data_IF_052445573792
#
_entry.id   IF_052445573792
#
_cell.length_a   1.000
_cell.length_b   1.000
_cell.length_c   1.000
_cell.angle_alpha   90.00
_cell.angle_beta   90.00
_cell.angle_gamma   90.00
#
_symmetry.space_group_name_H-M   'P 1'
#
loop_
_entity.id
_entity.type
_entity.pdbx_description
1 polymer ?
#
# COMPACT_ATOMS: atom_id res chain seq x y z
N UNK A 1 -22.66 5.93 -4.17
CA UNK A 1 -21.22 4.86 -4.67
C UNK A 1 -21.00 3.59 -3.42
N UNK A 2 -20.91 2.48 -4.35
CA UNK A 2 -20.66 1.23 -3.82
C UNK A 2 -19.33 1.03 -3.90
N UNK A 3 -18.82 0.65 -2.04
CA UNK A 3 -17.50 0.15 -2.13
C UNK A 3 -16.62 -0.34 -3.11
N UNK A 4 -16.80 -1.08 -4.09
CA UNK A 4 -16.36 -1.46 -5.44
C UNK A 4 -15.83 -0.27 -6.07
N UNK A 5 -16.90 0.21 -6.65
CA UNK A 5 -16.89 1.62 -7.11
C UNK A 5 -15.84 2.86 -6.69
N UNK A 6 -15.93 2.96 -5.17
CA UNK A 6 -15.23 3.67 -4.48
C UNK A 6 -13.49 3.29 -5.00
N UNK A 7 -13.49 2.29 -4.68
CA UNK A 7 -12.24 1.30 -4.75
C UNK A 7 -11.63 1.31 -6.68
N UNK A 8 -12.59 1.42 -7.52
CA UNK A 8 -12.08 1.06 -8.75
C UNK A 8 -12.17 2.76 -9.21
N UNK A 9 -12.47 4.03 -8.61
CA UNK A 9 -12.28 5.47 -9.11
C UNK A 9 -10.95 5.52 -8.58
N UNK A 10 -10.80 5.34 -7.38
CA UNK A 10 -9.39 5.80 -6.44
C UNK A 10 -7.96 4.95 -7.07
N UNK A 11 -8.27 3.58 -7.69
CA UNK A 11 -7.28 2.73 -8.43
C UNK A 11 -7.06 3.89 -9.91
N UNK A 12 -8.09 3.88 -10.52
CA UNK A 12 -8.35 4.63 -11.97
C UNK A 12 -7.47 6.00 -11.58
N UNK A 13 -7.78 6.96 -10.98
CA UNK A 13 -7.32 8.30 -10.86
C UNK A 13 -5.96 7.81 -10.43
N UNK A 14 -5.33 7.36 -9.78
CA UNK A 14 -4.01 6.79 -9.83
C UNK A 14 -2.76 7.18 -10.91
N UNK A 15 -3.64 7.02 -11.73
CA UNK A 15 -2.95 7.03 -13.50
C UNK A 15 -1.87 6.11 -13.28
N UNK A 16 -1.60 4.80 -12.63
CA UNK A 16 -0.49 3.98 -12.67
C UNK A 16 -1.09 3.10 -13.95
N UNK A 17 -0.04 2.70 -14.43
CA UNK A 17 0.50 1.40 -15.24
C UNK A 17 -0.43 0.07 -14.46
N UNK A 18 -0.57 -0.08 -13.13
CA UNK A 18 -0.42 -1.27 -12.86
C UNK A 18 -2.66 -1.44 -12.53
N UNK A 19 -3.03 0.02 -12.57
CA UNK A 19 -4.58 -0.27 -12.99
C UNK A 19 -4.86 -1.00 -13.97
N UNK A 20 -4.63 -0.58 -14.82
CA UNK A 20 -4.38 -1.33 -16.05
C UNK A 20 -4.42 -3.27 -16.50
N UNK A 21 -3.39 -3.63 -15.25
CA UNK A 21 -2.86 -4.91 -15.29
C UNK A 21 -4.03 -6.09 -15.08
N UNK A 22 -4.89 -5.01 -13.91
CA UNK A 22 -5.63 -5.78 -13.00
C UNK A 22 -7.10 -6.17 -13.73
N UNK A 23 -7.28 -5.14 -15.29
CA UNK A 23 -8.19 -5.55 -15.84
C UNK A 23 -8.14 -6.87 -16.46
N UNK A 24 -7.02 -7.71 -17.13
CA UNK A 24 -6.94 -9.24 -16.80
C UNK A 24 -7.03 -10.36 -15.92
N UNK A 25 -7.13 -9.69 -14.85
CA UNK A 25 -7.56 -10.96 -13.99
C UNK A 25 -8.93 -11.31 -13.93
N UNK A 26 -9.77 -12.27 -13.18
CA UNK A 26 -10.83 -12.89 -13.11
C UNK A 26 -11.42 -11.81 -11.84
N UNK A 27 -12.45 -11.47 -12.29
CA UNK A 27 -13.43 -10.88 -11.72
C UNK A 27 -13.17 -10.72 -9.92
N UNK A 28 -12.96 -12.21 -9.01
CA UNK A 28 -12.65 -12.29 -7.84
C UNK A 28 -11.63 -11.41 -7.33
N UNK A 29 -10.34 -11.87 -7.97
CA UNK A 29 -9.58 -11.28 -8.01
C UNK A 29 -9.17 -10.16 -8.70
N UNK A 30 -9.43 -9.50 -9.34
CA UNK A 30 -9.37 -8.13 -9.93
C UNK A 30 -10.69 -7.01 -8.75
N UNK A 31 -11.51 -7.70 -7.98
CA UNK A 31 -12.21 -6.93 -7.27
C UNK A 31 -11.08 -6.74 -5.78
N UNK A 32 -10.31 -7.83 -5.51
CA UNK A 32 -9.87 -8.15 -4.36
C UNK A 32 -8.24 -6.98 -4.30
N UNK A 33 -7.71 -7.25 -5.65
CA UNK A 33 -6.33 -6.33 -5.79
C UNK A 33 -7.04 -5.00 -5.97
N UNK A 34 -7.93 -4.42 -6.73
CA UNK A 34 -8.29 -3.17 -6.96
C UNK A 34 -8.45 -2.79 -5.52
N UNK A 35 -9.21 -3.11 -4.68
CA UNK A 35 -9.53 -3.04 -2.83
C UNK A 35 -8.16 -2.71 -2.35
N UNK A 36 -7.21 -4.02 -2.29
CA UNK A 36 -6.12 -3.60 -1.78
C UNK A 36 -5.12 -2.34 -2.34
N UNK A 37 -5.35 -2.19 -3.53
CA UNK A 37 -4.61 -0.88 -4.59
C UNK A 37 -5.23 0.36 -4.06
N UNK A 38 -6.20 0.56 -3.81
CA UNK A 38 -7.06 1.75 -3.08
C UNK A 38 -7.08 1.85 -1.80
N UNK A 39 -6.35 0.95 -0.72
CA UNK A 39 -5.81 0.68 0.22
C UNK A 39 -4.48 1.11 0.66
N UNK A 40 -3.49 0.80 -0.33
CA UNK A 40 -2.28 1.65 -0.47
C UNK A 40 -2.44 2.47 -0.98
N UNK A 41 -3.38 3.27 -1.57
CA UNK A 41 -3.40 4.27 -2.48
C UNK A 41 -3.99 5.49 -1.11
N UNK A 42 -5.33 5.39 -0.01
CA UNK A 42 -5.65 6.25 0.68
C UNK A 42 -4.77 6.27 2.00
N UNK A 43 -3.48 5.65 2.30
CA UNK A 43 -2.85 5.72 2.86
C UNK A 43 -1.11 6.17 2.53
N UNK A 44 -0.87 6.11 1.21
CA UNK A 44 0.33 6.85 0.76
C UNK A 44 -0.28 8.23 0.64
N UNK A 45 -1.15 8.68 -0.08
CA UNK A 45 -2.08 10.11 0.01
C UNK A 45 -1.99 10.78 1.46
N UNK A 46 -2.12 9.65 2.73
CA UNK A 46 -1.89 10.92 4.25
C UNK A 46 -0.59 11.28 4.34
N UNK A 47 0.59 10.67 3.70
CA UNK A 47 1.86 10.91 3.87
C UNK A 47 1.97 12.43 2.87
N UNK A 48 1.19 11.91 1.16
CA UNK A 48 1.96 13.16 0.34
C UNK A 48 0.68 14.24 0.78
N UNK A 49 -0.40 14.23 0.93
CA UNK A 49 -1.12 15.16 0.43
C UNK A 49 -1.07 15.98 2.01
N UNK A 50 -1.05 15.51 3.40
CA UNK A 50 -0.84 16.21 4.30
C UNK A 50 0.53 17.17 4.46
N UNK A 51 0.07 18.41 4.60
CA UNK A 51 1.92 19.32 5.02
C UNK A 51 1.65 19.54 6.73
N UNK A 52 0.89 19.64 7.78
CA UNK A 52 0.54 19.11 8.73
C UNK A 52 1.16 17.54 9.35
N UNK A 53 2.16 17.42 10.55
CA UNK A 53 2.72 15.95 10.79
C UNK A 53 2.02 15.28 11.62
N UNK A 54 1.03 16.16 12.88
CA UNK A 54 0.32 16.20 13.53
C UNK A 54 -0.92 15.38 12.64
N UNK A 55 -1.61 15.52 12.26
CA UNK A 55 -2.86 15.60 11.44
C UNK A 55 -2.66 14.57 10.58
N UNK A 56 -1.68 13.96 9.62
CA UNK A 56 -1.26 12.88 9.84
C UNK A 56 -0.97 11.98 10.38
N UNK A 57 -0.35 12.02 11.25
CA UNK A 57 -0.33 10.93 12.41
C UNK A 57 -1.24 10.45 12.97
N UNK A 58 -2.18 11.41 12.82
CA UNK A 58 -3.87 10.86 13.54
C UNK A 58 -4.51 10.37 12.67
N UNK A 59 -4.63 10.73 11.50
CA UNK A 59 -4.83 10.09 9.88
C UNK A 59 -4.49 8.46 10.18
N UNK A 60 -3.18 8.18 10.38
CA UNK A 60 -2.99 6.63 10.02
C UNK A 60 -3.31 6.21 11.85
N UNK A 61 -2.95 6.87 13.10
CA UNK A 61 -3.78 5.68 13.96
C UNK A 61 -5.49 5.69 13.54
N UNK A 62 -6.26 6.70 13.21
CA UNK A 62 -7.45 6.27 12.51
C UNK A 62 -7.48 5.13 11.52
N UNK A 63 -6.77 4.98 10.47
CA UNK A 63 -6.53 3.84 9.56
C UNK A 63 -5.64 2.63 10.29
N UNK A 64 -5.09 2.99 11.33
CA UNK A 64 -4.85 1.30 12.63
C UNK A 64 -6.04 0.82 12.97
N UNK A 65 -6.85 1.82 13.85
CA UNK A 65 -8.16 1.69 14.18
C UNK A 65 -9.55 0.90 13.17
N UNK A 66 -9.24 1.55 12.02
CA UNK A 66 -10.23 1.07 11.29
C UNK A 66 -9.87 -0.15 10.37
N UNK A 67 -8.40 -0.51 10.63
CA UNK A 67 -7.75 -2.13 10.12
C UNK A 67 -8.75 -2.88 11.28
N UNK A 68 -8.21 -2.66 12.97
CA UNK A 68 -8.85 -3.60 13.83
C UNK A 68 -10.38 -3.35 13.77
N UNK A 69 -11.06 -2.64 13.45
CA UNK A 69 -12.80 -2.64 13.11
C UNK A 69 -13.08 -3.73 11.74
N UNK A 70 -11.77 -3.57 10.47
CA UNK A 70 -12.22 -4.71 9.57
C UNK A 70 -11.99 -6.27 10.11
N UNK A 71 -11.40 -6.72 10.59
CA UNK A 71 -10.99 -7.78 11.02
C UNK A 71 -11.83 -8.38 12.17
N UNK A 72 -12.73 -7.26 12.76
CA UNK A 72 -13.90 -7.30 14.14
C UNK A 72 -14.88 -7.49 13.03
N UNK A 73 -14.86 -7.25 11.73
CA UNK A 73 -16.36 -7.26 11.24
C UNK A 73 -16.91 -6.13 10.82
N UNK A 74 -16.39 -5.21 11.38
CA UNK A 74 -17.10 -3.71 11.20
C UNK A 74 -16.36 -2.98 10.45
N UNK A 75 -15.86 -3.10 9.38
CA UNK A 75 -15.34 -1.75 8.18
C UNK A 75 -16.15 -0.62 8.19
N UNK A 76 -16.01 0.55 8.34
CA UNK A 76 -16.79 1.50 8.11
C UNK A 76 -15.87 2.32 6.57
N UNK A 77 -14.87 2.35 6.45
CA UNK A 77 -14.33 2.79 5.59
C UNK A 77 -14.92 2.12 4.17
N UNK A 78 -15.31 2.78 2.76
CA UNK A 78 -15.15 2.15 1.52
C UNK A 78 -14.34 0.61 1.25
N UNK A 79 -12.97 1.39 1.26
CA UNK A 79 -11.90 0.25 1.14
C UNK A 79 -11.44 -0.85 1.90
N UNK A 80 -12.25 -0.77 3.08
CA UNK A 80 -11.96 -1.65 4.19
C UNK A 80 -13.19 -2.99 4.29
N UNK A 81 -14.58 -1.80 3.77
CA UNK A 81 -15.59 -2.81 3.57
C UNK A 81 -15.40 -3.54 2.11
N UNK A 82 -14.49 -3.15 1.03
CA UNK A 82 -14.32 -3.87 -0.28
C UNK A 82 -13.61 -4.81 -0.23
N UNK A 83 -12.58 -4.73 0.82
CA UNK A 83 -11.41 -5.75 0.92
C UNK A 83 -12.21 -6.64 2.13
N UNK A 84 -13.07 -6.25 2.89
CA UNK A 84 -13.79 -7.77 3.92
C UNK A 84 -14.13 -8.67 3.57
N UNK A 85 -14.62 -9.16 2.33
CA UNK A 85 -15.54 -10.54 1.58
C UNK A 85 -13.65 -10.91 1.25
N UNK A 86 -12.58 -10.49 0.98
CA UNK A 86 -11.38 -11.42 0.24
C UNK A 86 -10.48 -11.42 1.16
N UNK A 87 -10.58 -11.12 2.49
CA UNK A 87 -9.82 -11.59 3.48
C UNK A 87 -9.35 -12.56 3.46
N UNK A 88 -10.30 -13.83 4.05
CA UNK A 88 -10.08 -14.98 4.06
C UNK A 88 -9.71 -15.75 3.19
N UNK A 89 -10.13 -15.33 1.63
CA UNK A 89 -10.24 -15.98 0.10
C UNK A 89 -8.57 -15.91 0.17
N UNK A 90 -7.83 -14.82 0.33
CA UNK A 90 -6.74 -14.58 -0.04
C UNK A 90 -5.49 -14.28 0.87
N UNK A 91 -5.71 -14.98 1.97
CA UNK A 91 -5.26 -14.85 3.35
C UNK A 91 -4.64 -13.41 3.46
N UNK A 92 -5.07 -12.40 3.17
CA UNK A 92 -4.92 -10.96 3.62
C UNK A 92 -4.87 -11.21 4.86
N UNK A 93 -3.58 -10.79 5.72
CA UNK A 93 -3.19 -11.12 7.07
C UNK A 93 -3.32 -9.83 8.05
N UNK A 94 -3.97 -9.71 9.04
CA UNK A 94 -4.18 -7.84 9.70
C UNK A 94 -2.76 -7.36 9.71
N UNK A 95 -1.50 -8.34 10.09
CA UNK A 95 0.08 -7.65 10.23
C UNK A 95 0.16 -7.16 9.16
N UNK A 96 0.20 -7.91 7.93
CA UNK A 96 0.20 -7.27 6.32
C UNK A 96 0.03 -6.12 6.63
N UNK A 97 -1.49 -5.71 6.48
CA UNK A 97 -1.63 -4.42 6.09
C UNK A 97 -1.04 -3.33 7.48
N UNK A 98 -1.08 -3.76 8.69
CA UNK A 98 -0.37 -2.47 9.68
C UNK A 98 1.21 -2.26 9.16
N UNK A 99 1.71 -3.34 8.38
CA UNK A 99 3.52 -3.38 8.12
C UNK A 99 3.37 -2.25 6.94
N UNK A 100 2.12 -1.99 6.06
CA UNK A 100 1.92 -0.88 5.10
C UNK A 100 2.02 0.45 5.97
N UNK A 101 1.19 0.12 6.80
CA UNK A 101 0.92 1.54 7.84
C UNK A 101 2.09 1.75 8.34
N UNK A 102 2.58 1.31 8.91
CA UNK A 102 4.35 1.24 9.50
C UNK A 102 4.92 1.95 8.67
N UNK A 103 5.26 1.16 7.81
CA UNK A 103 6.10 2.02 5.99
C UNK A 103 5.48 3.49 6.12
N UNK A 104 4.65 3.81 6.03
CA UNK A 104 3.57 5.20 5.77
C UNK A 104 4.19 6.41 7.00
N UNK A 105 4.32 5.26 8.21
CA UNK A 105 4.60 6.07 9.06
C UNK A 105 6.16 6.51 9.71
N UNK A 106 6.81 5.87 9.06
CA UNK A 106 8.18 6.29 9.08
C UNK A 106 8.69 7.02 8.11
N UNK A 107 7.76 7.77 6.89
CA UNK A 107 8.03 8.55 6.60
C UNK A 107 7.61 9.57 6.85
N UNK A 108 6.62 10.16 7.96
CA UNK A 108 6.60 11.14 8.91
C UNK A 108 7.75 11.44 9.74
N UNK A 109 8.31 10.21 9.93
CA UNK A 109 9.44 10.31 10.95
C UNK A 109 10.81 10.72 10.78
N UNK A 110 11.84 10.22 9.52
CA UNK A 110 12.49 10.71 8.90
C UNK A 110 12.30 10.46 7.33
N UNK A 111 13.63 11.15 6.71
CA UNK A 111 13.60 11.70 5.15
C UNK A 111 15.25 11.00 4.58
N UNK A 112 15.79 10.51 5.76
CA UNK A 112 17.37 9.74 5.46
C UNK A 112 17.22 8.92 6.18
N UNK A 113 18.22 7.48 5.45
CA UNK A 113 18.23 6.26 5.94
C UNK A 113 20.05 5.87 6.00
N UNK A 114 20.63 5.97 7.36
CA UNK A 114 22.40 5.53 7.69
C UNK A 114 22.80 4.42 6.63
N UNK A 115 22.03 3.39 6.86
CA UNK A 115 22.47 2.30 6.26
C UNK A 115 21.38 1.60 5.58
N UNK A 116 21.92 0.64 4.84
CA UNK A 116 21.03 -0.23 4.16
C UNK A 116 19.95 -1.20 4.39
N UNK A 117 19.99 -1.55 5.82
CA UNK A 117 19.74 -2.11 6.35
C UNK A 117 18.07 -1.82 6.67
N UNK A 118 18.10 -0.48 6.95
CA UNK A 118 17.16 0.61 7.60
C UNK A 118 16.28 0.51 5.70
N UNK A 119 17.18 1.25 5.14
CA UNK A 119 16.77 1.35 3.86
C UNK A 119 15.46 -0.22 3.50
N UNK A 120 16.48 -0.86 3.60
CA UNK A 120 15.28 -2.40 3.14
C UNK A 120 14.43 -2.19 3.57
N UNK A 121 14.02 -2.50 4.93
CA UNK A 121 13.50 -2.73 5.75
C UNK A 121 11.90 -1.59 5.33
N UNK A 122 12.34 -0.39 5.79
CA UNK A 122 11.76 0.47 4.70
C UNK A 122 11.41 0.13 3.24
N UNK A 123 11.52 0.04 2.32
CA UNK A 123 11.20 -0.34 1.26
C UNK A 123 10.37 -1.66 1.22
N UNK A 124 10.60 -3.29 2.27
CA UNK A 124 9.94 -4.25 2.71
C UNK A 124 8.53 -3.38 2.87
N UNK A 125 8.20 -2.91 4.08
CA UNK A 125 6.84 -2.33 4.35
C UNK A 125 6.21 -1.52 3.46
N UNK A 126 6.86 -0.21 2.55
CA UNK A 126 5.76 0.01 1.69
C UNK A 126 5.52 -0.08 0.46
N UNK A 127 6.70 -1.95 -0.33
CA UNK A 127 6.69 -2.37 -1.40
C UNK A 127 6.60 -3.85 -1.53
N UNK A 128 7.39 -3.97 -0.89
CA UNK A 128 7.64 -5.63 -0.52
C UNK A 128 6.13 -6.56 -0.27
N UNK A 129 6.16 -5.94 0.96
CA UNK A 129 4.75 -6.47 1.50
C UNK A 129 3.35 -6.54 0.78
N UNK A 130 3.30 -5.27 -0.05
CA UNK A 130 2.09 -4.82 -1.22
C UNK A 130 2.73 -5.95 -2.28
N UNK A 131 4.00 -6.44 -2.66
CA UNK A 131 4.41 -7.59 -3.53
C UNK A 131 3.37 -8.89 -3.14
N UNK A 132 3.66 -9.49 -1.81
CA UNK A 132 3.04 -10.09 -0.94
C UNK A 132 1.98 -11.08 -0.97
N UNK A 133 0.68 -9.86 -0.49
CA UNK A 133 -0.03 -9.52 -0.62
C UNK A 133 -0.96 -9.62 -1.59
N UNK A 134 -0.10 -8.91 -2.83
CA UNK A 134 -0.77 -9.24 -4.49
C UNK A 134 -0.41 -10.76 -4.96
N UNK A 135 0.79 -11.35 -4.51
CA UNK A 135 1.23 -12.78 -5.11
C UNK A 135 -0.35 -14.01 -4.48
N UNK A 136 -0.52 -13.52 -3.21
CA UNK A 136 -1.55 -14.00 -2.81
C UNK A 136 -2.72 -13.85 -3.14
N UNK A 137 -3.17 -13.01 -3.42
CA UNK A 137 -4.10 -12.79 -4.46
C UNK A 137 -4.17 -13.68 -5.75
N UNK A 138 -2.66 -13.31 -6.49
CA UNK A 138 -2.91 -14.03 -8.17
C UNK A 138 -3.32 -15.36 -7.72
N UNK A 139 -2.87 -15.96 -6.57
CA UNK A 139 -2.62 -17.12 -5.87
C UNK A 139 -1.10 -18.00 -5.99
N UNK A 140 -0.91 -17.30 -5.57
CA UNK A 140 0.66 -17.51 -5.37
C UNK A 140 0.47 -18.85 -4.53
N UNK A 141 1.31 -20.21 -4.06
CA UNK A 141 0.93 -21.17 -3.25
C UNK A 141 2.54 -21.47 -2.85
N UNK A 142 3.04 -21.59 -3.35
CA UNK A 142 4.55 -21.87 -3.06
C UNK A 142 5.46 -20.42 -2.36
N UNK A 143 6.12 -20.89 -1.30
CA UNK A 143 6.76 -19.97 -0.41
C UNK A 143 7.92 -18.97 -0.99
N UNK A 144 8.66 -19.69 -2.00
CA UNK A 144 9.84 -18.81 -2.97
C UNK A 144 8.99 -18.01 -3.63
N UNK A 145 7.63 -17.87 -4.25
CA UNK A 145 6.90 -17.09 -5.02
C UNK A 145 6.62 -15.76 -4.22
N UNK A 146 6.87 -16.14 -2.74
CA UNK A 146 6.60 -14.73 -1.96
C UNK A 146 8.27 -14.03 -1.45
N UNK A 147 8.95 -15.06 -1.52
CA UNK A 147 10.32 -14.68 -1.65
C UNK A 147 10.42 -14.34 -2.67
N UNK A 148 9.90 -14.17 -4.01
CA UNK A 148 10.60 -13.68 -4.77
C UNK A 148 9.49 -11.79 -5.67
N UNK A 149 8.25 -12.22 -4.73
CA UNK A 149 7.15 -10.99 -4.76
C UNK A 149 8.11 -9.97 -3.69
N UNK A 150 8.78 -10.17 -2.65
CA UNK A 150 9.51 -9.23 -1.99
C UNK A 150 10.57 -8.92 -2.54
N UNK A 151 11.67 -9.44 -3.10
CA UNK A 151 13.11 -8.97 -4.01
C UNK A 151 12.01 -8.21 -5.25
N UNK A 152 11.18 -8.51 -5.60
CA UNK A 152 10.32 -7.48 -6.79
C UNK A 152 9.86 -5.94 -6.24
N UNK A 153 9.38 -6.10 -5.09
CA UNK A 153 9.09 -5.22 -3.86
C UNK A 153 10.05 -3.78 -3.96
N UNK A 154 11.20 -4.64 -3.65
CA UNK A 154 12.59 -4.07 -3.10
C UNK A 154 13.12 -3.16 -4.30
N UNK A 155 13.51 -4.13 -5.21
CA UNK A 155 13.83 -3.33 -6.42
C UNK A 155 12.72 -2.75 -7.48
N UNK A 156 12.00 -2.32 -7.17
CA UNK A 156 10.99 -1.54 -7.68
C UNK A 156 10.83 -0.39 -7.20
N UNK A 157 10.96 -0.47 -5.86
CA UNK A 157 11.29 0.85 -4.50
C UNK A 157 12.35 1.04 -4.75
N UNK A 158 13.62 0.53 -4.62
CA UNK A 158 14.77 1.40 -5.31
C UNK A 158 14.82 2.05 -6.26
N UNK A 159 14.28 1.17 -7.32
CA UNK A 159 14.06 1.95 -8.87
C UNK A 159 13.75 3.15 -8.34
N UNK A 160 12.39 3.23 -8.19
CA UNK A 160 11.69 4.61 -7.80
C UNK A 160 12.83 6.02 -6.91
N UNK A 161 13.09 5.35 -5.93
CA UNK A 161 13.77 6.14 -5.04
C UNK A 161 15.17 6.57 -6.24
N UNK A 162 15.73 5.94 -6.70
CA UNK A 162 17.05 6.54 -7.80
C UNK A 162 16.45 7.04 -8.64
N UNK A 163 15.21 7.00 -9.10
CA UNK A 163 14.94 7.67 -10.52
C UNK A 163 14.51 9.13 -9.92
N UNK A 164 13.74 9.09 -8.75
CA UNK A 164 13.30 10.27 -8.48
C UNK A 164 14.44 11.31 -7.04
N UNK A 165 15.83 10.82 -7.54
CA UNK A 165 17.00 11.45 -6.26
C UNK A 165 17.27 12.61 -6.41
N UNK A 166 16.90 12.82 -8.18
CA UNK A 166 17.37 14.80 -8.18
C UNK A 166 16.16 15.56 -8.15
N UNK A 167 14.79 15.30 -7.92
CA UNK A 167 13.59 15.47 -7.33
C UNK A 167 14.01 15.72 -5.65
N UNK A 168 14.26 14.57 -4.85
CA UNK A 168 14.20 15.09 -3.52
C UNK A 168 15.19 15.45 -3.07
N UNK A 169 16.24 16.01 -4.19
CA UNK A 169 17.14 17.05 -3.25
C UNK A 169 16.93 18.29 -3.51
N UNK A 170 15.62 18.88 -4.33
CA UNK A 170 15.36 20.07 -4.31
C UNK A 170 13.74 19.94 -3.90
N UNK A 171 13.01 19.10 -3.35
CA UNK A 171 11.55 19.18 -2.52
C UNK A 171 12.15 18.95 -1.37
N UNK A 172 11.35 19.43 0.00
CA UNK A 172 11.27 18.66 1.27
C UNK A 172 10.19 18.05 1.56
N UNK A 173 9.61 17.41 0.62
CA UNK A 173 8.74 16.31 0.95
C UNK A 173 8.15 15.55 -0.17
N UNK A 174 8.28 14.04 -0.35
CA UNK A 174 7.78 12.83 -1.51
C UNK A 174 6.48 13.51 -2.37
N UNK A 175 5.35 14.20 -2.08
CA UNK A 175 4.50 15.21 -2.62
C UNK A 175 4.76 16.06 -3.82
N UNK A 176 6.45 16.56 -3.87
CA UNK A 176 6.53 17.82 -4.75
C UNK A 176 7.46 16.74 -6.09
N UNK A 177 7.43 15.56 -5.81
CA UNK A 177 8.27 14.55 -6.94
C UNK A 177 7.56 13.70 -7.71
N UNK A 178 5.95 13.78 -7.69
CA UNK A 178 5.31 12.90 -8.23
C UNK A 178 4.42 13.66 -9.34
#
# INVERSE_FOLDING_TARGET
>A
MSPDEYCQKKAAASGSSFYYSFLFLPPLRRRAITALYAYCREVDDVVDEMQDPAVARARLAWWSDEIGRLYAGDPQHPVTRALAPHLSAFDIRRDSLLLVLEGMAMDLQQNRYLDYAALARYCHNVAGVVGELSAGIFGASQERTYEYARKLGLALQLTNIIRDVTCWRVATSRATCR
#
